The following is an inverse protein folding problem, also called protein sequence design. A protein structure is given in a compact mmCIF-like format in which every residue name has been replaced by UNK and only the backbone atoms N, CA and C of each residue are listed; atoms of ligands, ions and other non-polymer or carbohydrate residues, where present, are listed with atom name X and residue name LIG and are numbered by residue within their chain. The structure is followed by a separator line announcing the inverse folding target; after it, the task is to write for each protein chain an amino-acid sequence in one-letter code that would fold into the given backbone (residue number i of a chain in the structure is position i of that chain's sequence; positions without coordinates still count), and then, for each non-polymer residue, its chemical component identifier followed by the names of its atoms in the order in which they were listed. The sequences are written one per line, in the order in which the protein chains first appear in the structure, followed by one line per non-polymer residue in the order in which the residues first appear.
data_IF_084121628959
#
_entry.id   IF_084121628959
#
_cell.length_a   1.000
_cell.length_b   1.000
_cell.length_c   1.000
_cell.angle_alpha   90.00
_cell.angle_beta   90.00
_cell.angle_gamma   90.00
#
_symmetry.space_group_name_H-M   'P 1'
#
loop_
_entity.id
_entity.type
_entity.pdbx_description
1 polymer ?
#
# COMPACT_ATOMS: atom_id res chain seq x y z
N UNK A 1 -3.38 -21.41 -22.39
CA UNK A 1 -3.20 -20.27 -22.44
C UNK A 1 -1.87 -19.54 -22.58
N UNK A 2 -1.60 -17.85 -22.87
CA UNK A 2 -1.01 -17.54 -23.47
C UNK A 2 0.06 -16.91 -22.78
N UNK A 3 1.67 -17.31 -22.51
CA UNK A 3 2.22 -16.43 -21.83
C UNK A 3 2.31 -15.15 -22.26
N UNK A 4 2.17 -13.98 -21.19
CA UNK A 4 2.53 -12.98 -21.73
C UNK A 4 3.82 -12.30 -21.53
N UNK A 5 4.53 -12.89 -21.25
CA UNK A 5 6.33 -12.40 -21.03
C UNK A 5 7.13 -13.35 -22.32
N UNK A 6 6.39 -14.26 -22.67
CA UNK A 6 7.40 -15.05 -24.15
C UNK A 6 6.23 -15.03 -25.39
N UNK A 7 5.19 -14.92 -25.43
CA UNK A 7 4.17 -15.22 -26.26
C UNK A 7 3.98 -16.72 -26.78
N UNK A 8 4.34 -17.75 -25.21
CA UNK A 8 4.45 -18.89 -25.88
C UNK A 8 3.10 -19.52 -25.55
N UNK A 9 2.33 -20.52 -26.21
CA UNK A 9 1.40 -21.34 -25.78
C UNK A 9 1.51 -22.62 -24.84
N UNK A 10 0.92 -22.53 -23.68
CA UNK A 10 1.10 -23.17 -22.19
C UNK A 10 -0.11 -23.83 -22.20
N UNK A 11 0.21 -25.03 -21.49
CA UNK A 11 -1.58 -25.62 -20.61
C UNK A 11 -1.91 -25.00 -19.78
N UNK A 12 -3.49 -24.78 -19.63
CA UNK A 12 -4.68 -24.08 -19.16
C UNK A 12 -4.28 -24.32 -17.38
N UNK A 13 -3.64 -25.22 -16.60
CA UNK A 13 -2.90 -25.72 -15.92
C UNK A 13 -1.20 -25.85 -15.41
N UNK A 14 -1.07 -25.26 -16.55
CA UNK A 14 0.44 -24.69 -15.98
C UNK A 14 0.51 -23.65 -15.39
N UNK A 15 1.23 -23.54 -14.07
CA UNK A 15 1.36 -22.42 -12.94
C UNK A 15 2.99 -21.73 -13.51
N UNK A 16 3.83 -22.76 -14.71
CA UNK A 16 4.86 -21.68 -15.14
C UNK A 16 4.86 -21.92 -16.38
N UNK A 17 5.37 -20.94 -17.55
CA UNK A 17 5.52 -21.09 -18.98
C UNK A 17 7.06 -22.08 -18.98
N UNK A 18 7.07 -23.07 -19.68
CA UNK A 18 7.95 -23.53 -19.67
C UNK A 18 9.02 -23.48 -20.60
N UNK A 19 8.89 -22.37 -21.12
CA UNK A 19 10.12 -21.86 -22.21
C UNK A 19 10.89 -21.07 -21.33
N UNK A 20 10.30 -20.25 -20.51
CA UNK A 20 10.74 -18.91 -19.76
C UNK A 20 10.89 -19.03 -18.68
N UNK A 21 10.19 -19.88 -18.08
CA UNK A 21 10.45 -20.17 -16.61
C UNK A 21 9.14 -18.63 -15.84
N UNK A 22 8.48 -18.35 -16.58
CA UNK A 22 7.33 -17.20 -16.07
C UNK A 22 6.60 -17.25 -15.32
N UNK A 23 5.98 -16.71 -14.28
CA UNK A 23 5.33 -17.65 -13.67
C UNK A 23 3.32 -17.32 -14.40
N UNK A 24 2.88 -18.48 -14.79
CA UNK A 24 1.41 -17.95 -14.96
C UNK A 24 0.26 -17.57 -14.28
N UNK A 25 -0.34 -16.86 -14.28
CA UNK A 25 -1.46 -16.31 -13.59
C UNK A 25 -1.91 -17.46 -12.66
N UNK A 26 -2.13 -17.67 -11.40
CA UNK A 26 -2.11 -18.92 -10.35
C UNK A 26 -3.11 -19.02 -10.25
N UNK A 27 -3.72 -20.71 -10.90
CA UNK A 27 -4.73 -21.23 -11.18
C UNK A 27 -5.66 -21.03 -9.58
N UNK A 28 -6.85 -21.23 -9.93
CA UNK A 28 -7.64 -21.35 -8.82
C UNK A 28 -7.98 -22.73 -9.26
N UNK A 29 -7.23 -23.76 -8.30
CA UNK A 29 -7.48 -25.03 -8.70
C UNK A 29 -9.09 -25.56 -8.66
N UNK A 30 -9.66 -26.07 -9.69
CA UNK A 30 -10.99 -26.91 -9.32
C UNK A 30 -11.31 -27.74 -8.37
N UNK A 31 -11.67 -27.71 -7.29
CA UNK A 31 -11.53 -28.47 -6.50
C UNK A 31 -11.78 -30.17 -6.62
N UNK A 32 -11.04 -30.84 -6.91
CA UNK A 32 -11.08 -32.25 -7.11
C UNK A 32 -11.63 -33.04 -5.76
N UNK A 33 -12.12 -34.03 -5.30
CA UNK A 33 -12.47 -34.62 -4.72
C UNK A 33 -10.99 -35.30 -3.83
N UNK A 34 -10.18 -34.02 -3.41
CA UNK A 34 -8.64 -35.28 -2.85
C UNK A 34 -8.13 -34.14 -2.22
N UNK A 35 -8.64 -33.21 -1.50
CA UNK A 35 -7.73 -32.07 -0.81
C UNK A 35 -7.05 -32.63 0.37
N UNK A 36 -6.41 -33.67 0.46
CA UNK A 36 -5.07 -34.26 1.61
C UNK A 36 -3.85 -32.68 1.59
N UNK A 37 -3.89 -31.88 2.60
CA UNK A 37 -3.16 -30.80 2.85
C UNK A 37 -3.56 -29.84 2.48
N UNK A 38 -4.47 -29.11 3.67
CA UNK A 38 -4.95 -28.14 4.04
C UNK A 38 -3.61 -27.88 4.95
N UNK A 39 -2.65 -27.09 4.61
CA UNK A 39 -1.43 -26.06 5.34
C UNK A 39 -2.47 -25.31 5.96
N UNK A 40 -2.13 -25.17 7.21
CA UNK A 40 -3.03 -24.37 8.16
C UNK A 40 -2.62 -22.86 7.90
N UNK A 41 -4.01 -22.16 7.43
CA UNK A 41 -3.56 -20.91 6.97
C UNK A 41 -2.44 -20.26 8.13
N UNK A 42 -1.68 -19.45 7.97
CA UNK A 42 -0.48 -18.81 8.96
C UNK A 42 -1.27 -18.25 10.02
N UNK A 43 -1.25 -17.92 11.56
CA UNK A 43 -2.15 -17.78 11.86
C UNK A 43 -1.78 -16.53 12.26
N UNK A 44 -2.42 -15.12 11.77
CA UNK A 44 -1.57 -13.76 11.91
C UNK A 44 -2.09 -13.43 13.16
N UNK A 45 -1.05 -14.12 14.16
CA UNK A 45 -0.69 -13.75 15.91
C UNK A 45 0.27 -12.73 15.82
N UNK A 46 1.10 -12.75 15.09
CA UNK A 46 2.70 -12.08 15.09
C UNK A 46 2.05 -10.46 14.69
N UNK A 47 2.07 -9.58 15.59
CA UNK A 47 2.07 -7.98 15.34
C UNK A 47 3.33 -7.71 14.95
N UNK A 48 3.62 -7.97 13.30
CA UNK A 48 4.72 -7.62 12.44
C UNK A 48 5.06 -6.13 12.94
N UNK A 49 6.78 -6.36 13.23
CA UNK A 49 7.68 -5.10 13.11
C UNK A 49 7.31 -3.82 12.44
N UNK A 50 7.12 -4.16 11.05
CA UNK A 50 6.71 -4.04 9.93
C UNK A 50 5.16 -2.60 9.72
N UNK A 51 4.17 -3.85 10.84
CA UNK A 51 2.86 -3.33 10.86
C UNK A 51 3.01 -2.20 12.13
N UNK A 52 3.67 -2.05 13.23
CA UNK A 52 4.00 -1.47 13.53
C UNK A 52 4.59 0.06 13.54
N UNK A 53 6.03 -0.56 12.55
CA UNK A 53 6.25 0.90 11.81
C UNK A 53 4.84 1.72 10.91
N UNK A 54 4.17 0.68 10.29
CA UNK A 54 3.23 1.67 9.40
C UNK A 54 1.62 2.41 10.13
N UNK A 55 2.01 1.98 11.56
CA UNK A 55 0.97 2.30 12.30
C UNK A 55 1.33 3.65 13.28
N UNK A 56 3.17 3.56 13.16
CA UNK A 56 3.43 4.76 13.60
C UNK A 56 3.52 6.23 12.66
N UNK A 57 3.68 5.94 11.45
CA UNK A 57 3.61 6.17 10.18
C UNK A 57 2.03 7.12 9.75
N UNK A 58 0.97 5.71 10.02
CA UNK A 58 0.31 6.63 10.35
C UNK A 58 -0.54 7.62 11.05
N UNK A 59 -0.22 7.15 12.63
CA UNK A 59 -0.11 8.58 13.55
C UNK A 59 0.60 9.82 13.72
N UNK A 60 1.56 9.55 12.71
CA UNK A 60 2.07 10.67 12.52
C UNK A 60 1.28 11.71 11.19
N UNK A 61 1.18 10.78 10.30
CA UNK A 61 0.49 11.34 9.35
C UNK A 61 -1.12 12.33 9.70
N UNK A 62 -1.99 11.71 10.40
CA UNK A 62 -3.01 11.88 11.34
C UNK A 62 -2.43 13.20 11.90
N UNK A 63 -1.43 12.87 13.10
CA UNK A 63 -1.09 14.17 13.79
C UNK A 63 -1.16 15.53 13.34
N UNK A 64 0.03 15.81 12.18
CA UNK A 64 0.20 16.27 11.30
C UNK A 64 -1.33 17.45 10.74
N UNK A 65 -2.07 16.23 10.25
CA UNK A 65 -3.07 16.73 9.52
C UNK A 65 -3.90 17.46 10.24
N UNK A 66 -4.04 16.86 11.99
CA UNK A 66 -5.02 17.68 12.58
C UNK A 66 -4.77 19.18 13.33
N UNK A 67 -3.30 18.88 13.42
CA UNK A 67 -2.52 20.30 14.04
C UNK A 67 -2.78 21.45 12.63
N UNK A 68 -2.94 21.05 11.52
CA UNK A 68 -2.68 21.55 10.18
C UNK A 68 -4.72 22.41 10.03
N UNK A 69 -5.43 21.14 10.60
CA UNK A 69 -6.45 21.63 10.57
C UNK A 69 -7.04 22.53 11.79
N UNK A 70 -6.49 22.36 12.83
CA UNK A 70 -6.94 23.04 14.05
C UNK A 70 -6.18 24.76 13.79
N UNK A 71 -4.78 24.54 13.08
CA UNK A 71 -4.60 26.44 12.71
C UNK A 71 -5.23 26.62 12.03
N UNK A 72 -5.99 25.68 10.44
CA UNK A 72 -6.94 26.57 9.67
C UNK A 72 -7.79 27.03 10.64
N UNK A 73 -8.38 26.19 10.77
CA UNK A 73 -9.57 26.62 12.15
C UNK A 73 -9.37 27.93 12.89
N UNK A 74 -8.32 27.84 13.70
CA UNK A 74 -8.02 29.37 14.55
C UNK A 74 -7.66 30.49 14.08
N UNK A 75 -6.97 30.32 12.79
CA UNK A 75 -6.85 31.54 12.06
C UNK A 75 -8.41 32.01 11.32
N UNK A 76 -9.46 31.28 10.81
CA UNK A 76 -10.24 31.47 10.04
C UNK A 76 -11.18 32.25 11.09
N UNK A 77 -11.41 31.77 12.48
CA UNK A 77 -12.20 32.36 13.05
C UNK A 77 -11.59 33.83 13.61
N UNK A 78 -9.76 34.04 13.36
CA UNK A 78 -9.80 35.28 13.83
C UNK A 78 -9.02 36.15 12.27
N UNK A 79 -10.29 36.12 11.47
CA UNK A 79 -10.24 36.52 9.99
C UNK A 79 -8.68 37.00 9.47
N UNK A 80 -7.86 36.32 9.82
CA UNK A 80 -6.27 36.09 9.84
C UNK A 80 -5.94 35.48 8.71
N UNK A 81 -5.86 35.43 7.08
CA UNK A 81 -5.96 34.80 6.39
C UNK A 81 -4.40 34.38 5.71
N UNK A 82 -3.81 35.38 5.91
CA UNK A 82 -2.18 35.26 5.96
C UNK A 82 -1.48 33.94 6.72
N UNK A 83 -1.74 33.63 7.80
CA UNK A 83 -0.41 32.90 8.52
C UNK A 83 -0.92 31.36 8.27
N UNK A 84 -2.35 31.15 7.42
CA UNK A 84 -2.61 29.82 7.28
C UNK A 84 -2.07 29.41 5.91
N UNK A 85 -1.69 30.55 5.03
CA UNK A 85 -0.86 30.22 3.94
C UNK A 85 0.78 30.00 4.73
N UNK A 86 1.11 30.32 5.20
CA UNK A 86 2.70 30.47 5.85
C UNK A 86 2.60 28.94 6.41
N UNK A 87 1.49 28.45 7.33
CA UNK A 87 1.66 26.92 7.85
C UNK A 87 1.77 25.90 6.31
N UNK A 88 0.72 26.22 5.44
CA UNK A 88 0.29 25.33 4.03
C UNK A 88 1.78 25.29 3.59
N UNK A 89 2.85 26.25 3.37
CA UNK A 89 3.67 26.20 2.46
C UNK A 89 4.75 25.74 3.78
N UNK A 90 4.59 25.61 5.29
CA UNK A 90 5.93 24.77 6.14
C UNK A 90 5.34 23.17 6.01
N UNK A 91 4.21 22.77 6.00
CA UNK A 91 3.38 21.60 5.44
C UNK A 91 4.20 21.03 4.55
N UNK A 92 3.58 21.92 3.13
CA UNK A 92 4.32 21.33 2.37
C UNK A 92 6.18 21.04 2.13
N UNK A 93 6.76 22.47 2.38
CA UNK A 93 8.31 22.16 2.42
C UNK A 93 8.58 20.99 3.43
N UNK A 94 7.99 20.62 4.76
CA UNK A 94 8.50 19.65 5.01
C UNK A 94 8.19 18.19 4.63
N UNK A 95 6.85 17.91 3.88
CA UNK A 95 6.61 17.04 3.07
C UNK A 95 7.39 16.66 1.86
N UNK A 96 7.94 17.75 1.40
CA UNK A 96 8.50 17.36 0.95
C UNK A 96 10.26 16.62 0.57
N UNK A 97 10.91 17.51 1.82
CA UNK A 97 12.24 17.10 2.23
C UNK A 97 11.40 15.70 3.00
N UNK A 98 10.56 15.21 3.63
CA UNK A 98 10.66 13.68 3.74
C UNK A 98 10.12 12.85 2.72
N UNK A 99 10.66 12.94 1.56
CA UNK A 99 10.19 12.15 0.14
C UNK A 99 8.92 11.73 0.31
N UNK A 100 7.85 12.54 0.45
CA UNK A 100 6.42 11.92 0.28
C UNK A 100 5.90 12.35 -0.88
N UNK A 101 6.63 11.53 -2.39
CA UNK A 101 6.17 11.76 -3.35
C UNK A 101 4.79 10.99 -3.34
N UNK A 102 3.90 12.10 -4.24
CA UNK A 102 2.18 11.25 -4.55
C UNK A 102 2.00 10.63 -5.72
N UNK A 103 3.38 9.99 -6.44
CA UNK A 103 3.44 9.34 -7.42
C UNK A 103 3.37 7.36 -6.77
N UNK A 104 1.76 7.03 -6.51
CA UNK A 104 1.36 5.65 -6.49
C UNK A 104 0.21 5.88 -7.43
#
# INVERSE_FOLDING_TARGET
MICNKCGRENPDEALACQACGHKLQSGRAPGGPGARGLEPLPLLTGRDPLDARRAARLREAWAVALAVALGWLGFSLAEMVWPVLALGALAAAWALLRGIGWRD
#
